data_IF_672102455727
#
_entry.id   IF_672102455727
#
_cell.length_a   1.000
_cell.length_b   1.000
_cell.length_c   1.000
_cell.angle_alpha   90.00
_cell.angle_beta   90.00
_cell.angle_gamma   90.00
#
_symmetry.space_group_name_H-M   'P 1'
#
loop_
_entity.id
_entity.type
_entity.pdbx_description
1 polymer ?
#
# COMPACT_ATOMS: atom_id res chain seq x y z
N UNK A 1 10.47 1.67 -1.99
CA UNK A 1 9.37 0.87 -1.65
C UNK A 1 9.95 -0.68 -2.02
N UNK A 2 10.20 -1.35 -2.62
CA UNK A 2 10.73 -2.35 -3.64
C UNK A 2 11.08 -2.78 -2.10
N UNK A 3 12.50 -2.38 -1.95
CA UNK A 3 12.80 -3.44 -0.15
C UNK A 3 12.16 -3.45 0.76
N UNK A 4 11.50 -2.39 1.14
CA UNK A 4 10.61 -2.32 2.55
C UNK A 4 9.06 -3.22 2.21
N UNK A 5 9.29 -3.32 1.14
CA UNK A 5 7.67 -4.19 0.29
C UNK A 5 8.34 -5.29 0.86
N UNK A 6 9.44 -6.08 -0.34
CA UNK A 6 10.12 -7.47 0.16
C UNK A 6 10.30 -7.73 1.75
N UNK A 7 11.13 -6.93 2.40
CA UNK A 7 11.17 -7.19 4.02
C UNK A 7 9.69 -7.49 4.46
N UNK A 8 8.66 -6.98 4.56
CA UNK A 8 7.11 -6.46 4.70
C UNK A 8 6.50 -7.95 4.48
N UNK A 9 6.63 -8.63 3.46
CA UNK A 9 6.03 -9.75 2.58
C UNK A 9 6.42 -11.08 3.50
N UNK A 10 7.86 -10.82 3.43
CA UNK A 10 9.23 -11.90 4.63
C UNK A 10 8.78 -11.82 5.81
N UNK A 11 7.62 -11.10 6.59
CA UNK A 11 7.30 -10.58 8.06
C UNK A 11 5.93 -11.27 8.23
N UNK A 12 4.91 -10.48 7.20
CA UNK A 12 3.44 -11.04 7.34
C UNK A 12 3.39 -12.69 7.04
N UNK A 13 4.25 -13.22 6.54
CA UNK A 13 4.22 -14.57 5.85
C UNK A 13 3.29 -15.70 6.89
N UNK A 14 3.75 -15.15 7.84
CA UNK A 14 2.97 -15.95 8.91
C UNK A 14 1.56 -15.19 10.03
N UNK A 15 1.32 -14.17 9.73
CA UNK A 15 0.63 -13.00 10.48
C UNK A 15 -0.46 -12.92 9.85
N UNK A 16 -0.72 -13.30 8.95
CA UNK A 16 -1.97 -12.89 7.53
C UNK A 16 -1.64 -11.10 7.08
N UNK A 17 -0.86 -10.64 7.53
CA UNK A 17 -0.78 -9.50 6.97
C UNK A 17 -0.87 -9.15 5.14
N UNK A 18 -1.77 -8.46 5.42
CA UNK A 18 -1.79 -7.61 3.63
C UNK A 18 -1.04 -6.50 3.31
N UNK A 19 -0.20 -6.77 2.73
CA UNK A 19 0.66 -5.26 2.34
C UNK A 19 0.66 -4.45 1.25
N UNK A 20 0.10 -3.77 0.65
CA UNK A 20 0.30 -3.11 -0.63
C UNK A 20 1.26 -1.84 -0.74
N UNK A 21 2.23 -1.89 -2.09
CA UNK A 21 2.77 -0.86 -2.52
C UNK A 21 2.83 0.05 -3.36
N UNK A 22 2.72 1.11 -2.95
CA UNK A 22 2.34 2.32 -4.12
C UNK A 22 3.30 3.42 -4.16
N UNK A 23 3.88 3.73 -5.52
CA UNK A 23 5.18 4.18 -5.85
C UNK A 23 4.67 4.79 -7.68
N UNK A 24 5.60 5.68 -7.80
CA UNK A 24 5.54 5.71 -9.30
C UNK A 24 6.51 5.06 -10.09
N UNK A 25 6.00 5.08 -11.70
CA UNK A 25 6.88 4.30 -12.50
C UNK A 25 6.11 3.16 -12.89
N UNK A 26 5.18 2.67 -11.96
CA UNK A 26 4.52 1.64 -12.45
C UNK A 26 2.81 1.91 -12.42
N UNK A 27 2.14 1.17 -13.49
CA UNK A 27 1.09 1.45 -13.67
C UNK A 27 -0.10 1.64 -12.42
N UNK A 28 -0.70 2.11 -12.61
CA UNK A 28 -1.63 2.89 -11.59
C UNK A 28 -2.89 1.46 -11.12
N UNK A 29 -3.43 0.88 -12.50
CA UNK A 29 -4.49 -0.30 -12.27
C UNK A 29 -3.81 -1.63 -11.21
N UNK A 30 -2.82 -2.30 -11.10
CA UNK A 30 -2.50 -3.09 -10.11
C UNK A 30 -2.24 -2.60 -8.64
N UNK A 31 -2.46 -1.65 -8.34
CA UNK A 31 -2.01 -0.47 -7.39
C UNK A 31 -3.52 -0.07 -6.46
N UNK A 32 -4.24 0.13 -6.98
CA UNK A 32 -5.46 0.24 -7.31
C UNK A 32 -6.13 -0.86 -6.87
N UNK A 33 -6.22 -1.99 -7.70
CA UNK A 33 -6.33 -3.45 -7.75
C UNK A 33 -6.31 -4.30 -6.33
N UNK A 34 -4.59 -3.48 -5.66
CA UNK A 34 -4.61 -4.32 -4.40
C UNK A 34 -4.85 -3.59 -3.29
N UNK A 35 -5.24 -2.35 -3.01
CA UNK A 35 -5.54 -1.42 -2.42
C UNK A 35 -7.16 -1.89 -2.17
N UNK A 36 -8.14 -2.42 -3.24
CA UNK A 36 -9.23 -2.77 -3.42
C UNK A 36 -9.77 -4.56 -2.43
N UNK A 37 -8.34 -5.21 -2.69
CA UNK A 37 -8.38 -6.39 -2.02
C UNK A 37 -8.18 -6.31 -0.11
N UNK A 38 -7.91 -4.78 -0.21
CA UNK A 38 -7.50 -4.59 1.44
C UNK A 38 -6.54 -4.86 1.41
N UNK A 39 -5.89 -3.95 2.55
CA UNK A 39 -4.17 -3.97 2.99
C UNK A 39 -4.53 -3.66 4.31
N UNK A 40 -3.63 -4.04 4.99
CA UNK A 40 -3.27 -3.68 6.67
C UNK A 40 -2.15 -3.25 6.71
N UNK A 41 -0.88 -2.89 5.24
CA UNK A 41 -0.33 -1.98 5.38
C UNK A 41 0.15 -1.69 4.16
N UNK A 42 0.17 -0.19 4.32
CA UNK A 42 0.58 0.51 3.01
C UNK A 42 1.68 1.09 2.81
N UNK A 43 2.91 0.80 2.17
CA UNK A 43 4.49 1.40 1.52
C UNK A 43 4.04 2.16 0.48
N UNK A 44 4.30 3.68 0.65
CA UNK A 44 4.21 4.52 -0.57
C UNK A 44 5.45 5.31 -0.57
N UNK A 45 5.51 5.84 -1.83
CA UNK A 45 6.30 7.13 -2.03
C UNK A 45 5.24 8.45 -1.52
N UNK A 46 5.61 9.53 -1.53
CA UNK A 46 4.58 10.65 -0.85
C UNK A 46 3.66 11.04 -2.32
N UNK A 47 3.91 11.26 -3.53
CA UNK A 47 3.77 11.72 -4.72
C UNK A 47 2.21 10.83 -5.18
N UNK A 48 2.67 9.48 -5.26
CA UNK A 48 1.72 8.26 -5.48
C UNK A 48 0.54 8.36 -4.45
N UNK A 49 1.05 8.24 -3.03
CA UNK A 49 0.16 8.31 -2.00
C UNK A 49 -1.13 8.81 -1.92
N UNK A 50 -0.13 10.33 -2.31
CA UNK A 50 -1.05 11.52 -2.30
C UNK A 50 -2.46 11.66 -4.09
N UNK A 51 -2.04 11.07 -4.98
CA UNK A 51 -2.56 10.76 -5.75
C UNK A 51 -3.69 9.73 -5.29
N UNK A 52 -3.79 8.88 -5.10
CA UNK A 52 -4.50 7.61 -4.75
C UNK A 52 -5.56 7.96 -3.51
N UNK A 53 -4.79 9.04 -2.87
CA UNK A 53 -5.81 9.35 -1.58
C UNK A 53 -6.60 10.44 -2.21
N UNK A 54 -6.55 11.09 -2.87
CA UNK A 54 -7.27 12.43 -3.88
C UNK A 54 -8.48 11.56 -4.49
N UNK A 55 -8.13 10.75 -4.97
CA UNK A 55 -8.93 9.89 -5.80
C UNK A 55 -9.97 8.81 -4.74
N UNK A 56 -10.04 8.79 -3.84
CA UNK A 56 -10.58 7.91 -2.82
C UNK A 56 -10.59 6.60 -2.73
N UNK A 57 -9.24 6.30 -3.38
CA UNK A 57 -8.63 4.74 -2.97
C UNK A 57 -7.95 4.35 -2.03
N UNK A 58 -7.60 5.25 -0.95
CA UNK A 58 -6.86 5.61 0.43
C UNK A 58 -7.80 6.18 1.11
N UNK A 59 -7.96 5.45 1.97
CA UNK A 59 -8.62 6.19 3.09
C UNK A 59 -7.60 6.16 4.61
N UNK A 60 -8.02 7.10 5.47
CA UNK A 60 -7.05 7.00 6.79
C UNK A 60 -7.85 6.72 8.18
N UNK A 61 -9.01 6.55 7.88
CA UNK A 61 -9.68 6.17 8.69
C UNK A 61 -9.05 4.53 9.30
N UNK A 62 -9.24 4.77 10.88
CA UNK A 62 -8.66 3.59 11.14
C UNK A 62 -6.79 3.47 11.88
N UNK A 63 -6.39 4.74 11.26
CA UNK A 63 -4.91 4.68 10.82
C UNK A 63 -4.71 4.60 12.37
N UNK A 64 -3.68 3.98 12.60
CA UNK A 64 -3.24 3.37 14.35
C UNK A 64 -1.68 4.26 14.24
N UNK A 65 -0.80 3.81 13.23
CA UNK A 65 0.68 3.89 12.99
C UNK A 65 0.71 4.67 11.87
N UNK A 66 1.84 5.85 11.29
CA UNK A 66 2.45 6.29 9.85
C UNK A 66 4.01 6.75 10.23
#
# INVERSE_FOLDING_TARGET
VVQIEKELRRFGRNERLFTQAVYGGVGRRPQIEGLRRGADIVVATPGRFLDLYDEGHITLEGLTHF
#
